data_IF_769385055049
#
_entry.id   IF_769385055049
#
_cell.length_a   1.000
_cell.length_b   1.000
_cell.length_c   1.000
_cell.angle_alpha   90.00
_cell.angle_beta   90.00
_cell.angle_gamma   90.00
#
_symmetry.space_group_name_H-M   'P 1'
#
loop_
_entity.id
_entity.type
_entity.pdbx_description
1 polymer ?
#
# COMPACT_ATOMS: atom_id res chain seq x y z
N UNK A 1 -25.74 -13.16 -23.45
CA UNK A 1 -24.67 -13.13 -22.66
C UNK A 1 -23.77 -11.92 -22.44
N UNK A 2 -23.95 -11.43 -21.29
CA UNK A 2 -23.00 -9.98 -20.83
C UNK A 2 -21.93 -10.51 -20.99
N UNK A 3 -20.98 -9.86 -22.09
CA UNK A 3 -19.45 -9.88 -21.72
C UNK A 3 -19.19 -8.61 -20.10
N UNK A 4 -18.92 -9.44 -19.12
CA UNK A 4 -18.16 -8.84 -17.85
C UNK A 4 -16.47 -8.34 -18.29
N UNK A 5 -16.52 -6.88 -18.90
CA UNK A 5 -15.51 -6.57 -18.97
C UNK A 5 -14.98 -6.47 -17.05
N UNK A 6 -14.31 -7.30 -16.90
CA UNK A 6 -13.73 -7.28 -15.14
C UNK A 6 -12.79 -6.18 -15.27
N UNK A 7 -13.48 -5.60 -14.31
CA UNK A 7 -12.17 -4.63 -14.14
C UNK A 7 -10.84 -4.29 -13.74
N UNK A 8 -9.98 -3.94 -14.51
CA UNK A 8 -8.62 -4.26 -13.95
C UNK A 8 -8.18 -4.46 -12.87
N UNK A 9 -7.51 -5.16 -12.05
CA UNK A 9 -7.34 -5.35 -10.70
C UNK A 9 -6.52 -4.17 -10.34
N UNK A 10 -7.09 -3.46 -9.15
CA UNK A 10 -5.89 -2.30 -8.68
C UNK A 10 -4.70 -3.23 -7.04
N UNK A 11 -3.95 -3.05 -7.34
CA UNK A 11 -2.67 -3.93 -6.62
C UNK A 11 -2.52 -2.66 -6.02
N UNK A 12 -1.68 -3.25 -4.57
CA UNK A 12 -1.46 -1.86 -3.51
C UNK A 12 0.22 -2.30 -3.34
N UNK A 13 0.79 -1.03 -3.75
CA UNK A 13 2.60 -1.59 -3.53
C UNK A 13 2.76 -1.35 -2.33
N UNK A 14 3.63 -1.84 -1.59
CA UNK A 14 3.93 -1.29 -0.32
C UNK A 14 5.70 -1.39 -0.36
N UNK A 15 6.34 -0.97 0.06
CA UNK A 15 8.08 -0.77 -0.13
C UNK A 15 8.38 0.44 0.64
N UNK A 16 9.50 0.46 1.42
CA UNK A 16 10.27 1.55 2.00
C UNK A 16 10.80 2.55 0.48
N UNK A 17 10.77 3.85 0.87
CA UNK A 17 11.15 4.82 0.00
C UNK A 17 12.92 4.66 -0.15
N UNK A 18 13.73 4.75 1.00
CA UNK A 18 14.91 4.60 1.18
C UNK A 18 15.76 3.71 0.35
N UNK A 19 15.34 2.44 0.12
CA UNK A 19 16.27 1.40 -0.07
C UNK A 19 15.32 0.64 -1.28
N UNK A 20 14.32 0.47 -1.11
CA UNK A 20 13.13 -0.07 -2.07
C UNK A 20 12.28 0.55 -3.29
N UNK A 21 13.30 1.98 -3.64
CA UNK A 21 12.15 2.68 -4.56
C UNK A 21 12.56 2.15 -5.81
N UNK A 22 13.86 1.64 -6.53
CA UNK A 22 13.89 0.82 -7.96
C UNK A 22 13.15 -0.30 -7.93
N UNK A 23 13.21 -0.95 -6.92
CA UNK A 23 12.10 -2.11 -6.74
C UNK A 23 10.79 -2.10 -7.23
N UNK A 24 10.47 -0.75 -6.01
CA UNK A 24 8.88 -0.77 -6.31
C UNK A 24 8.58 -0.53 -7.91
N UNK A 25 9.50 0.61 -8.24
CA UNK A 25 9.40 0.84 -10.41
C UNK A 25 8.90 -0.13 -10.63
N UNK A 26 10.13 -1.26 -10.75
CA UNK A 26 9.98 -2.40 -11.53
C UNK A 26 8.83 -2.60 -11.28
N UNK A 27 8.29 -3.45 -9.83
CA UNK A 27 7.08 -3.67 -10.01
C UNK A 27 5.91 -3.07 -10.14
N UNK A 28 5.87 -1.75 -10.16
CA UNK A 28 4.56 -0.82 -11.26
C UNK A 28 4.74 -1.34 -12.46
N UNK A 29 5.86 -1.13 -13.39
CA UNK A 29 5.58 -1.54 -14.21
C UNK A 29 5.43 -2.82 -14.94
N UNK A 30 5.65 -3.92 -14.27
CA UNK A 30 5.17 -5.36 -14.51
C UNK A 30 3.87 -5.74 -14.05
N UNK A 31 3.25 -4.74 -12.99
CA UNK A 31 2.06 -4.67 -12.30
C UNK A 31 1.14 -4.18 -14.19
N UNK A 32 1.64 -3.00 -14.28
CA UNK A 32 1.41 -2.54 -16.07
C UNK A 32 1.33 -3.27 -16.92
N UNK A 33 2.04 -3.95 -17.28
CA UNK A 33 2.63 -4.75 -18.35
C UNK A 33 1.27 -6.35 -18.49
N UNK A 34 1.20 -6.61 -17.30
CA UNK A 34 -0.19 -7.77 -16.95
C UNK A 34 -1.35 -7.22 -17.13
N UNK A 35 -1.70 -5.21 -17.09
CA UNK A 35 -3.15 -4.98 -17.25
C UNK A 35 -3.77 -4.62 -16.04
N UNK A 36 -2.46 -4.80 -14.69
CA UNK A 36 -3.29 -4.55 -13.47
C UNK A 36 -3.08 -2.83 -12.95
N UNK A 37 -3.51 -2.21 -12.08
CA UNK A 37 -3.47 -1.07 -12.05
C UNK A 37 -2.95 -0.71 -10.53
N UNK A 38 -1.25 -0.44 -10.49
CA UNK A 38 -0.90 -0.07 -9.38
C UNK A 38 -1.21 1.00 -8.77
N UNK A 39 -1.72 1.13 -7.39
CA UNK A 39 -1.80 2.15 -6.07
C UNK A 39 -0.65 2.21 -5.02
N UNK A 40 -0.04 3.18 -5.07
CA UNK A 40 1.16 3.56 -3.83
C UNK A 40 0.34 4.76 -2.58
N UNK A 41 0.65 4.81 -1.63
CA UNK A 41 0.27 5.70 -0.40
C UNK A 41 0.73 7.39 -1.06
N UNK A 42 2.00 7.46 -1.85
CA UNK A 42 2.35 9.03 -2.29
C UNK A 42 1.70 9.84 -3.27
N UNK A 43 0.61 8.97 -3.75
CA UNK A 43 -0.78 9.83 -4.19
C UNK A 43 -2.17 9.96 -4.08
N UNK A 44 -1.87 9.97 -2.40
CA UNK A 44 -3.43 9.68 -1.76
C UNK A 44 -3.63 11.29 -1.26
N UNK A 45 -4.46 12.23 -1.86
CA UNK A 45 -4.76 13.26 -1.31
C UNK A 45 -5.02 13.42 0.53
N UNK A 46 -4.64 14.86 1.24
CA UNK A 46 -5.07 15.02 2.62
C UNK A 46 -6.49 14.26 2.87
N UNK A 47 -6.25 13.40 4.10
CA UNK A 47 -7.47 12.97 5.12
C UNK A 47 -7.55 13.21 6.28
N UNK A 48 -9.20 13.47 6.64
CA UNK A 48 -9.24 13.44 7.84
C UNK A 48 -8.94 12.89 8.55
N UNK A 49 -9.04 11.06 8.14
CA UNK A 49 -9.29 10.10 8.88
C UNK A 49 -7.92 10.04 9.81
N UNK A 50 -8.16 8.56 10.87
CA UNK A 50 -6.57 8.57 11.10
C UNK A 50 -5.68 7.95 10.09
N UNK A 51 -3.97 7.85 10.28
CA UNK A 51 -3.49 6.71 9.41
C UNK A 51 -4.08 5.18 9.11
N UNK A 52 -4.07 4.72 10.13
CA UNK A 52 -4.81 3.17 10.42
C UNK A 52 -6.10 3.31 9.31
N UNK A 53 -6.77 4.27 9.68
CA UNK A 53 -8.02 3.95 9.15
C UNK A 53 -7.96 4.52 7.13
N UNK A 54 -6.96 5.62 7.37
CA UNK A 54 -7.29 5.78 5.92
C UNK A 54 -6.59 4.27 4.65
N UNK A 55 -5.34 4.07 5.21
CA UNK A 55 -4.34 3.08 5.14
C UNK A 55 -5.31 2.03 4.84
N UNK A 56 -6.32 1.21 5.67
CA UNK A 56 -7.42 0.18 5.23
C UNK A 56 -8.36 0.68 4.58
N UNK A 57 -8.64 1.88 3.98
CA UNK A 57 -9.67 2.26 3.04
C UNK A 57 -9.22 2.15 1.72
N UNK A 58 -7.94 2.34 1.70
CA UNK A 58 -6.99 1.84 0.39
C UNK A 58 -6.54 0.77 0.48
N UNK A 59 -6.70 -0.32 1.81
CA UNK A 59 -5.79 -1.49 0.81
C UNK A 59 -7.83 -2.37 0.64
N UNK A 60 -8.37 -1.84 0.94
CA UNK A 60 -9.69 -3.08 0.70
C UNK A 60 -10.27 -2.25 -0.66
N UNK A 61 -10.16 -1.02 -1.44
CA UNK A 61 -10.31 -0.94 -2.72
C UNK A 61 -9.64 -1.85 -3.76
N UNK A 62 -8.49 -2.52 -3.13
CA UNK A 62 -7.25 -3.48 -4.01
C UNK A 62 -8.17 -4.50 -3.96
N UNK A 63 -7.76 -5.22 -4.64
CA UNK A 63 -7.28 -6.96 -5.24
C UNK A 63 -6.93 -7.29 -4.27
N UNK A 64 -5.31 -6.98 -4.27
CA UNK A 64 -4.08 -7.42 -3.87
C UNK A 64 -3.01 -6.62 -2.99
N UNK A 65 -2.63 -6.88 -2.32
CA UNK A 65 -1.18 -6.08 -2.11
C UNK A 65 -0.04 -6.85 -2.39
N UNK A 66 1.39 -6.35 -2.87
CA UNK A 66 2.39 -6.73 -3.01
C UNK A 66 3.39 -5.82 -2.40
N UNK A 67 4.10 -6.17 -1.03
CA UNK A 67 4.71 -6.36 0.04
C UNK A 67 5.98 -6.18 -0.33
N UNK A 68 6.92 -5.61 -0.14
CA UNK A 68 8.64 -5.91 -0.20
C UNK A 68 8.95 -5.45 1.06
N UNK A 69 9.78 -6.37 1.64
CA UNK A 69 10.30 -6.09 2.90
C UNK A 69 12.21 -5.93 2.58
N UNK A 70 12.29 -4.61 2.95
CA UNK A 70 13.96 -4.47 2.84
C UNK A 70 14.68 -4.65 4.39
N UNK A 71 15.71 -3.43 4.47
CA UNK A 71 16.45 -3.16 5.55
C UNK A 71 16.05 -2.33 6.35
N UNK A 72 15.92 -1.52 5.98
CA UNK A 72 15.38 0.45 6.41
C UNK A 72 14.37 0.35 7.05
N UNK A 73 14.02 0.89 7.97
CA UNK A 73 12.85 1.46 9.09
C UNK A 73 12.34 2.79 8.25
N UNK A 74 11.01 2.29 7.86
CA UNK A 74 10.35 3.52 6.84
C UNK A 74 10.27 4.80 7.37
N UNK A 75 9.26 5.92 6.76
CA UNK A 75 8.58 6.80 7.24
C UNK A 75 7.55 5.85 8.34
N UNK A 76 7.44 7.26 9.54
CA UNK A 76 6.24 7.13 10.18
C UNK A 76 5.58 7.66 10.33
N UNK A 77 4.20 7.85 10.76
CA UNK A 77 3.32 9.47 11.61
C UNK A 77 4.06 10.02 12.71
N UNK A 78 4.20 11.31 12.19
CA UNK A 78 4.67 11.97 13.64
C UNK A 78 3.78 12.20 14.91
N UNK A 79 2.45 12.36 14.54
CA UNK A 79 1.41 11.87 15.91
C UNK A 79 0.94 10.51 15.96
N UNK A 80 1.08 9.96 17.24
CA UNK A 80 1.03 9.05 17.59
C UNK A 80 0.54 9.11 19.29
N UNK A 81 -0.49 8.10 19.57
CA UNK A 81 -0.50 8.27 21.10
C UNK A 81 0.69 7.46 22.13
N UNK A 82 0.91 7.94 23.39
CA UNK A 82 2.34 7.75 23.94
C UNK A 82 2.20 6.21 23.85
N UNK A 83 1.29 5.59 24.26
CA UNK A 83 0.60 3.87 24.23
C UNK A 83 0.81 3.40 23.05
N UNK A 84 1.09 3.96 22.10
CA UNK A 84 0.95 3.40 20.32
C UNK A 84 2.42 2.82 20.21
N UNK A 85 2.40 1.56 20.14
CA UNK A 85 3.82 1.10 19.68
C UNK A 85 4.34 1.93 18.40
N UNK A 86 5.17 2.24 17.93
CA UNK A 86 6.34 2.72 16.74
C UNK A 86 5.85 2.02 15.39
N UNK A 87 5.37 2.06 14.50
CA UNK A 87 5.50 1.30 13.11
C UNK A 87 5.76 2.77 12.16
N UNK A 88 6.36 2.25 10.94
CA UNK A 88 6.35 2.83 9.91
C UNK A 88 5.05 2.41 8.89
N UNK A 89 4.71 3.38 8.08
CA UNK A 89 3.52 3.05 7.38
C UNK A 89 3.67 1.93 6.57
N UNK A 90 4.31 1.99 5.74
CA UNK A 90 5.39 0.01 5.38
C UNK A 90 4.81 -1.26 6.01
N UNK A 91 4.86 -1.01 7.68
CA UNK A 91 4.53 -1.72 8.69
C UNK A 91 3.11 -1.87 8.81
N UNK A 92 2.92 -0.51 8.89
CA UNK A 92 1.16 -0.68 8.83
C UNK A 92 0.28 -0.96 7.51
N UNK A 93 0.98 -0.55 7.04
CA UNK A 93 0.06 -1.12 5.44
C UNK A 93 -0.16 -3.18 5.68
N UNK A 94 1.44 -3.13 5.55
CA UNK A 94 1.66 -4.53 6.00
C UNK A 94 0.54 -5.45 6.72
N UNK A 95 0.46 -5.42 8.14
CA UNK A 95 -0.26 -5.63 9.36
C UNK A 95 -1.69 -5.74 8.66
N UNK A 96 -2.08 -4.23 8.39
CA UNK A 96 -3.80 -3.97 7.72
C UNK A 96 -3.73 -5.19 6.78
N UNK A 97 -2.98 -5.37 5.72
CA UNK A 97 -3.54 -6.54 4.51
C UNK A 97 -3.18 -7.67 5.03
N UNK A 98 -2.92 -8.32 6.45
CA UNK A 98 -2.61 -9.51 7.36
C UNK A 98 -3.66 -9.95 7.73
N UNK A 99 -4.47 -8.38 8.41
CA UNK A 99 -6.03 -8.59 8.79
C UNK A 99 -7.22 -8.89 8.14
N UNK A 100 -6.67 -8.86 6.46
CA UNK A 100 -8.11 -8.64 5.73
C UNK A 100 -8.23 -9.98 4.90
N UNK A 101 -7.56 -10.56 5.23
CA UNK A 101 -6.65 -12.57 4.29
C UNK A 101 -6.00 -11.75 3.06
#
# INVERSE_FOLDING_TARGET
>A
MATHHAARPSIFISATSGDLRECRQLIKEALLTIGCIPVEQTNFPPDARTVREMLHARLAECQAVVHVAGLRYGAEPQERAAAEARRSYTQMEYDIAREMG
#
